data_IF_209378200914
#
_entry.id   IF_209378200914
#
_cell.length_a   1.000
_cell.length_b   1.000
_cell.length_c   1.000
_cell.angle_alpha   90.00
_cell.angle_beta   90.00
_cell.angle_gamma   90.00
#
_symmetry.space_group_name_H-M   'P 1'
#
loop_
_entity.id
_entity.type
_entity.pdbx_description
1 polymer ?
#
# COMPACT_ATOMS: atom_id res chain seq x y z
N UNK A 1 31.90 29.15 -37.31
CA UNK A 1 31.17 27.86 -38.02
C UNK A 1 31.95 26.69 -37.29
N UNK A 2 30.98 25.83 -36.49
CA UNK A 2 31.87 24.63 -35.57
C UNK A 2 31.09 23.72 -36.27
N UNK A 3 31.93 22.78 -36.70
CA UNK A 3 32.13 21.78 -37.96
C UNK A 3 31.04 20.49 -37.01
N UNK A 4 30.59 19.02 -37.11
CA UNK A 4 30.24 17.97 -36.59
C UNK A 4 31.30 17.13 -36.27
N UNK A 5 32.37 17.97 -36.83
CA UNK A 5 33.68 16.55 -36.78
C UNK A 5 34.31 16.44 -35.40
N UNK A 6 33.68 17.51 -34.94
CA UNK A 6 34.91 17.34 -33.20
C UNK A 6 33.67 16.43 -32.21
N UNK A 7 33.10 16.22 -32.56
CA UNK A 7 32.07 14.79 -31.26
C UNK A 7 32.83 13.72 -31.51
N UNK A 8 33.65 12.99 -32.47
CA UNK A 8 34.43 12.35 -32.20
C UNK A 8 35.97 11.85 -31.60
N UNK A 9 36.13 12.91 -31.30
CA UNK A 9 37.50 13.14 -30.88
C UNK A 9 38.03 12.92 -29.03
N UNK A 10 36.60 12.23 -28.64
CA UNK A 10 36.64 11.71 -27.54
C UNK A 10 37.62 10.24 -26.79
N UNK A 11 38.40 10.24 -26.43
CA UNK A 11 39.05 8.69 -25.93
C UNK A 11 38.03 7.71 -25.27
N UNK A 12 38.17 6.88 -26.06
CA UNK A 12 37.18 5.94 -25.37
C UNK A 12 38.16 4.97 -24.05
N UNK A 13 37.54 5.11 -22.79
CA UNK A 13 38.28 4.98 -21.62
C UNK A 13 37.75 3.60 -21.38
N UNK A 14 37.87 1.92 -21.39
CA UNK A 14 38.49 0.83 -21.27
C UNK A 14 38.35 0.82 -19.57
N UNK A 15 37.40 0.32 -19.01
CA UNK A 15 37.68 -0.02 -17.48
C UNK A 15 37.51 -1.33 -17.29
N UNK A 16 38.86 -1.77 -16.80
CA UNK A 16 39.19 -2.84 -16.58
C UNK A 16 38.74 -3.17 -14.84
N UNK A 17 37.83 -4.27 -14.75
CA UNK A 17 37.61 -4.43 -13.60
C UNK A 17 38.74 -5.83 -13.14
N UNK A 18 39.44 -4.96 -11.90
CA UNK A 18 40.68 -5.61 -10.95
C UNK A 18 39.91 -6.69 -10.28
N UNK A 19 39.44 -7.59 -10.49
CA UNK A 19 39.53 -8.69 -10.04
C UNK A 19 40.30 -9.36 -8.75
N UNK A 20 40.89 -8.33 -8.32
CA UNK A 20 41.57 -8.43 -6.25
C UNK A 20 41.20 -9.81 -5.88
N UNK A 21 41.50 -10.75 -5.62
CA UNK A 21 40.96 -12.08 -4.97
C UNK A 21 40.84 -11.58 -3.35
N UNK A 22 39.79 -11.83 -2.91
CA UNK A 22 39.36 -12.71 -1.76
C UNK A 22 39.99 -12.55 -0.31
N UNK A 23 39.53 -11.01 0.22
CA UNK A 23 39.09 -11.27 1.37
C UNK A 23 38.53 -11.90 2.25
N UNK A 24 39.16 -13.46 2.56
CA UNK A 24 38.89 -13.93 3.90
C UNK A 24 38.31 -13.70 4.75
N UNK A 25 37.68 -12.91 4.75
CA UNK A 25 37.04 -12.58 6.31
C UNK A 25 35.70 -14.18 6.56
N UNK A 26 36.33 -14.73 7.20
CA UNK A 26 35.54 -15.73 8.03
C UNK A 26 34.74 -15.18 8.66
N UNK A 27 33.43 -14.66 8.29
CA UNK A 27 32.07 -14.35 8.97
C UNK A 27 30.92 -14.91 8.50
N UNK A 28 30.49 -16.40 9.27
CA UNK A 28 29.94 -17.57 8.92
C UNK A 28 28.33 -16.70 9.09
N UNK A 29 28.39 -15.10 8.35
CA UNK A 29 27.32 -14.53 7.99
C UNK A 29 27.43 -13.66 6.97
N UNK A 30 27.53 -14.45 5.86
CA UNK A 30 27.35 -14.53 4.15
C UNK A 30 26.14 -14.17 3.98
N UNK A 31 25.63 -13.11 4.70
CA UNK A 31 23.92 -12.44 3.51
C UNK A 31 23.75 -12.67 2.58
N UNK A 32 23.30 -13.25 1.69
CA UNK A 32 22.47 -13.40 0.27
C UNK A 32 21.68 -12.71 -0.38
N UNK A 33 21.98 -10.90 -0.39
CA UNK A 33 20.34 -10.58 -0.78
C UNK A 33 19.76 -10.73 -1.84
N UNK A 34 20.28 -11.57 -2.66
CA UNK A 34 19.41 -11.95 -3.51
C UNK A 34 18.14 -13.25 -3.00
N UNK A 35 18.57 -14.20 -1.64
CA UNK A 35 17.82 -14.91 -1.11
C UNK A 35 17.01 -14.46 -0.16
N UNK A 36 17.50 -13.27 0.74
CA UNK A 36 16.95 -12.41 1.54
C UNK A 36 15.42 -11.72 0.57
N UNK A 37 15.82 -11.10 -0.66
CA UNK A 37 14.89 -10.29 -1.38
C UNK A 37 14.04 -11.18 -2.00
N UNK A 38 14.01 -12.48 -2.34
CA UNK A 38 12.93 -13.77 -2.91
C UNK A 38 12.15 -14.11 -1.44
N UNK A 39 12.64 -14.26 -0.22
CA UNK A 39 12.16 -14.44 1.07
C UNK A 39 10.92 -13.66 1.29
N UNK A 40 11.55 -12.28 1.42
CA UNK A 40 10.68 -11.08 1.51
C UNK A 40 9.66 -11.02 0.69
N UNK A 41 9.67 -10.90 -0.72
CA UNK A 41 8.54 -11.30 -1.60
C UNK A 41 7.49 -12.36 -1.58
N UNK A 42 8.05 -13.40 -1.05
CA UNK A 42 7.37 -14.69 -0.43
C UNK A 42 6.11 -14.65 0.18
N UNK A 43 7.29 -13.67 2.03
CA UNK A 43 6.31 -13.10 2.83
C UNK A 43 5.26 -12.16 2.53
N UNK A 44 5.81 -10.90 1.66
CA UNK A 44 4.51 -10.18 1.07
C UNK A 44 3.39 -11.07 0.62
N UNK A 45 3.93 -12.13 -0.64
CA UNK A 45 2.83 -12.41 -1.09
C UNK A 45 1.71 -13.69 -0.26
N UNK A 46 2.30 -14.46 0.77
CA UNK A 46 2.07 -14.75 1.80
C UNK A 46 0.57 -14.48 2.60
N UNK A 47 0.94 -12.88 3.43
CA UNK A 47 0.29 -11.94 3.42
C UNK A 47 -0.56 -11.47 3.21
N UNK A 48 -0.15 -11.14 1.67
CA UNK A 48 -1.73 -10.78 0.58
C UNK A 48 -2.61 -11.64 0.61
N UNK A 49 -2.23 -13.20 0.61
CA UNK A 49 -3.63 -13.93 0.43
C UNK A 49 -3.78 -14.07 1.53
N UNK A 50 -3.61 -14.24 2.74
CA UNK A 50 -3.69 -14.35 4.08
C UNK A 50 -5.22 -13.50 4.11
N UNK A 51 -4.59 -11.91 3.71
CA UNK A 51 -5.15 -10.95 3.69
C UNK A 51 -6.76 -11.10 2.52
N UNK A 52 -6.30 -11.55 1.48
CA UNK A 52 -7.35 -11.61 0.79
C UNK A 52 -8.81 -12.84 0.88
N UNK A 53 -8.24 -13.84 1.95
CA UNK A 53 -8.95 -14.78 1.95
C UNK A 53 -10.25 -14.14 3.33
N UNK A 54 -9.04 -13.85 3.92
CA UNK A 54 -9.45 -12.81 5.69
C UNK A 54 -11.36 -11.87 4.97
N UNK A 55 -10.67 -11.24 4.10
CA UNK A 55 -11.72 -10.09 3.16
C UNK A 55 -13.00 -11.05 2.50
N UNK A 56 -12.40 -12.15 1.71
CA UNK A 56 -13.81 -13.06 1.23
C UNK A 56 -14.28 -13.86 2.17
N UNK A 57 -13.84 -14.35 3.44
CA UNK A 57 -14.63 -14.81 4.62
C UNK A 57 -15.35 -13.75 5.36
N UNK A 58 -15.10 -12.37 5.32
CA UNK A 58 -15.80 -11.74 6.29
C UNK A 58 -16.71 -10.99 5.04
N UNK A 59 -16.67 -10.87 3.96
CA UNK A 59 -17.95 -11.26 2.81
C UNK A 59 -18.80 -11.60 2.76
N UNK A 60 -18.41 -12.94 3.01
CA UNK A 60 -19.53 -14.09 3.43
C UNK A 60 -20.35 -13.85 4.48
N UNK A 61 -19.21 -13.90 5.83
CA UNK A 61 -20.13 -13.73 6.78
C UNK A 61 -20.98 -12.75 7.10
N UNK A 62 -20.89 -11.09 6.63
CA UNK A 62 -21.35 -10.45 7.01
C UNK A 62 -22.42 -9.85 5.55
N UNK A 63 -22.63 -10.77 4.73
CA UNK A 63 -23.36 -10.24 3.64
C UNK A 63 -24.81 -9.93 3.80
N UNK A 64 -25.42 -10.45 4.71
CA UNK A 64 -26.96 -10.22 5.55
C UNK A 64 -26.56 -8.82 6.39
N UNK A 65 -26.14 -8.68 6.82
CA UNK A 65 -25.68 -7.82 7.52
C UNK A 65 -26.38 -6.11 7.39
N UNK A 66 -26.61 -5.61 8.22
CA UNK A 66 -26.62 -4.07 7.97
C UNK A 66 -25.41 -3.70 7.80
N UNK A 67 -25.08 -2.53 7.56
CA UNK A 67 -23.59 -1.49 7.50
C UNK A 67 -23.39 -1.51 9.16
N UNK A 68 -24.24 -0.93 10.14
CA UNK A 68 -23.70 -1.08 11.62
C UNK A 68 -23.49 -2.44 12.09
N UNK A 69 -24.52 -3.54 11.80
CA UNK A 69 -24.16 -4.76 11.95
C UNK A 69 -22.72 -5.32 11.55
N UNK A 70 -22.63 -5.08 10.60
CA UNK A 70 -21.26 -5.24 9.90
C UNK A 70 -19.70 -4.54 10.67
N UNK A 71 -20.24 -3.22 10.86
CA UNK A 71 -19.06 -2.91 11.96
C UNK A 71 -18.83 -3.02 12.93
N UNK A 72 -19.77 -3.57 13.84
CA UNK A 72 -19.28 -4.29 14.77
C UNK A 72 -19.12 -5.81 14.84
N UNK A 73 -19.63 -6.21 13.41
CA UNK A 73 -18.28 -7.81 13.69
C UNK A 73 -17.29 -7.92 13.62
N UNK A 74 -16.99 -6.67 12.57
CA UNK A 74 -15.44 -6.41 12.14
C UNK A 74 -14.91 -5.49 13.39
N UNK A 75 -15.11 -5.00 14.33
CA UNK A 75 -14.78 -4.79 15.53
C UNK A 75 -14.44 -5.20 16.48
N UNK A 76 -15.34 -6.50 16.32
CA UNK A 76 -15.29 -7.99 17.30
C UNK A 76 -14.42 -8.82 16.72
N UNK A 77 -13.93 -8.93 15.65
CA UNK A 77 -13.52 -9.83 14.93
C UNK A 77 -11.53 -8.78 14.99
N UNK A 78 -11.83 -7.73 15.35
CA UNK A 78 -10.11 -6.63 15.50
C UNK A 78 -9.33 -6.97 13.96
N UNK A 79 -10.57 -6.59 12.88
CA UNK A 79 -9.91 -6.63 11.35
C UNK A 79 -10.63 -4.72 11.21
N UNK A 80 -9.58 -4.61 11.62
CA UNK A 80 -8.94 -2.59 11.45
C UNK A 80 -9.07 -2.56 9.92
N UNK A 81 -8.51 -3.30 9.24
CA UNK A 81 -8.69 -3.10 7.74
C UNK A 81 -9.67 -3.14 7.39
N UNK A 82 -10.21 -4.36 7.25
CA UNK A 82 -11.37 -4.25 6.56
C UNK A 82 -12.17 -3.60 7.08
N UNK A 83 -12.18 -2.74 8.71
CA UNK A 83 -13.47 -1.61 9.23
C UNK A 83 -13.12 -0.58 8.23
N UNK A 84 -11.68 0.04 8.01
CA UNK A 84 -11.31 1.26 7.59
C UNK A 84 -12.27 1.34 6.32
N UNK A 85 -11.68 0.14 4.83
CA UNK A 85 -12.19 0.00 3.91
C UNK A 85 -13.85 -0.06 4.00
N UNK A 86 -14.53 -0.52 4.96
CA UNK A 86 -16.39 -0.31 5.10
C UNK A 86 -16.66 1.08 5.50
N UNK A 87 -16.09 1.42 6.33
CA UNK A 87 -15.89 3.17 6.93
C UNK A 87 -16.00 3.88 5.20
N UNK A 88 -14.71 3.51 4.37
CA UNK A 88 -13.89 4.54 3.09
C UNK A 88 -15.71 4.38 2.38
N UNK A 89 -16.03 2.86 2.15
CA UNK A 89 -16.99 2.78 1.28
C UNK A 89 -18.50 3.82 1.45
N UNK A 90 -18.86 3.90 2.98
CA UNK A 90 -20.09 4.23 3.26
C UNK A 90 -20.10 5.89 3.29
N UNK A 91 -18.46 6.22 3.30
CA UNK A 91 -18.80 7.78 2.92
C UNK A 91 -18.49 8.04 1.53
N UNK A 92 -18.01 7.19 0.53
CA UNK A 92 -17.92 7.25 -0.68
C UNK A 92 -19.32 7.12 -1.18
N UNK A 93 -20.63 6.26 -0.23
CA UNK A 93 -21.90 6.04 -1.05
C UNK A 93 -22.24 7.45 -0.54
N UNK A 94 -22.46 8.21 0.64
CA UNK A 94 -22.81 8.89 1.43
C UNK A 94 -22.59 10.18 0.52
N UNK A 95 -21.63 11.06 0.12
CA UNK A 95 -21.14 12.02 -0.82
C UNK A 95 -21.60 11.62 -2.06
N UNK A 96 -22.13 10.48 -2.84
CA UNK A 96 -22.61 10.51 -3.86
C UNK A 96 -24.41 10.34 -4.05
N UNK A 97 -24.39 9.87 -2.66
CA UNK A 97 -26.24 10.29 -2.57
C UNK A 97 -26.68 11.71 -2.38
N UNK A 98 -25.65 12.37 -1.58
CA UNK A 98 -25.92 13.71 -1.40
C UNK A 98 -25.82 14.52 -2.89
N UNK A 99 -24.72 14.47 -4.09
CA UNK A 99 -24.71 15.05 -5.15
C UNK A 99 -26.59 14.91 -5.51
N UNK A 100 -26.12 13.31 -5.69
CA UNK A 100 -27.70 13.01 -6.41
C UNK A 100 -29.18 13.55 -6.11
N UNK A 101 -29.23 14.03 -4.74
CA UNK A 101 -30.19 14.53 -3.86
C UNK A 101 -30.19 15.99 -4.17
N UNK A 102 -28.92 16.54 -4.73
CA UNK A 102 -28.92 18.06 -5.26
C UNK A 102 -28.93 18.90 -3.76
N UNK A 103 -28.12 18.00 -2.52
CA UNK A 103 -27.55 18.52 -1.68
C UNK A 103 -26.16 19.28 -1.78
N UNK A 104 -25.69 19.10 -2.59
CA UNK A 104 -24.26 19.73 -2.88
C UNK A 104 -24.06 19.83 -4.09
N UNK A 105 -23.36 20.64 -4.41
CA UNK A 105 -22.73 21.54 -5.99
C UNK A 105 -21.75 19.86 -6.59
N UNK A 106 -21.67 19.76 -7.49
CA UNK A 106 -20.76 19.59 -8.42
C UNK A 106 -19.44 19.23 -8.13
N UNK A 107 -19.12 20.82 -8.06
CA UNK A 107 -17.94 21.53 -7.52
C UNK A 107 -17.60 20.72 -6.11
N UNK A 108 -18.44 20.69 -5.45
CA UNK A 108 -18.52 20.61 -3.64
C UNK A 108 -18.28 18.59 -3.96
N UNK A 109 -19.06 17.97 -4.65
CA UNK A 109 -18.70 16.46 -4.89
C UNK A 109 -17.58 16.26 -5.17
N UNK A 110 -16.63 17.23 -6.63
CA UNK A 110 -15.48 16.96 -7.00
C UNK A 110 -14.85 16.76 -6.04
N UNK A 111 -14.48 17.67 -4.87
CA UNK A 111 -13.30 17.84 -3.88
C UNK A 111 -13.32 17.40 -2.86
N UNK A 112 -14.77 16.94 -2.46
CA UNK A 112 -14.99 15.96 -1.05
C UNK A 112 -14.30 14.17 -1.68
N UNK A 113 -14.72 14.08 -3.24
CA UNK A 113 -14.10 12.77 -3.67
C UNK A 113 -12.64 12.64 -3.57
N UNK A 114 -12.21 13.90 -3.92
CA UNK A 114 -10.82 14.27 -4.21
C UNK A 114 -9.94 14.00 -2.86
N UNK A 115 -10.28 14.29 -1.40
CA UNK A 115 -10.10 13.93 -0.20
C UNK A 115 -10.12 13.03 0.08
N UNK A 116 -10.87 12.06 -0.16
CA UNK A 116 -11.27 11.06 0.48
C UNK A 116 -9.93 9.95 -0.24
N UNK A 117 -9.78 9.96 -1.86
CA UNK A 117 -8.89 9.74 -2.38
C UNK A 117 -7.02 9.32 -1.64
N UNK A 118 -7.38 10.96 -1.57
CA UNK A 118 -6.02 11.73 -0.79
C UNK A 118 -5.40 10.64 0.83
N UNK A 119 -6.66 9.76 1.42
CA UNK A 119 -6.12 9.30 2.19
C UNK A 119 -5.16 8.20 2.43
N UNK A 120 -3.77 8.47 2.63
CA UNK A 120 -3.32 7.33 2.86
C UNK A 120 -3.27 6.42 3.42
N UNK A 121 -3.66 4.76 2.86
CA UNK A 121 -3.95 3.73 3.83
C UNK A 121 -2.93 3.40 4.75
N UNK A 122 -1.43 3.69 4.82
CA UNK A 122 -1.12 3.42 5.60
C UNK A 122 -0.97 4.53 7.29
N UNK A 123 -1.67 5.17 7.39
CA UNK A 123 -1.66 6.40 8.52
C UNK A 123 -2.70 6.00 9.18
N UNK A 124 -3.41 5.06 9.20
CA UNK A 124 -4.69 4.12 9.98
C UNK A 124 -4.62 2.78 10.62
N UNK A 125 -3.29 2.41 10.74
CA UNK A 125 -2.94 1.54 11.38
C UNK A 125 -2.22 2.28 12.83
N UNK A 126 -2.28 3.26 13.23
CA UNK A 126 -2.37 3.64 14.59
C UNK A 126 -3.01 3.18 15.94
N UNK A 127 -2.83 2.26 16.44
CA UNK A 127 -3.63 1.38 18.03
C UNK A 127 -4.02 2.83 18.39
N UNK A 128 -5.24 3.18 18.38
CA UNK A 128 -6.70 3.45 19.20
C UNK A 128 -6.11 3.49 20.92
N UNK A 129 -5.12 4.58 20.90
CA UNK A 129 -4.76 4.81 22.81
C UNK A 129 -5.54 4.83 23.33
N UNK A 130 -6.64 4.52 23.19
CA UNK A 130 -7.70 4.33 24.56
C UNK A 130 -6.85 4.88 25.91
N UNK A 131 -6.51 6.17 26.14
CA UNK A 131 -6.45 7.17 27.84
C UNK A 131 -7.72 7.24 28.46
N UNK A 132 -7.66 6.12 29.34
CA UNK A 132 -8.85 6.25 29.94
C UNK A 132 -8.53 7.45 31.39
N UNK A 133 -9.31 8.05 31.79
CA UNK A 133 -8.54 9.18 32.86
C UNK A 133 -8.48 8.84 34.47
#
# INVERSE_FOLDING_TARGET
MYSAEDIFKKPQSYVFLQNETQHENNNDNQVDFFELSRQQEKDLINQRDANVLRINENRANTSNMSPFERSQYLLKNNDTQALNAHTYEQQLKSIQQARNRGVISEQDYQQQILKQNNIPLQQKDQPLKFSIP
#
